data_IF_130852404794
#
_entry.id   IF_130852404794
#
_cell.length_a   1.000
_cell.length_b   1.000
_cell.length_c   1.000
_cell.angle_alpha   90.00
_cell.angle_beta   90.00
_cell.angle_gamma   90.00
#
_symmetry.space_group_name_H-M   'P 1'
#
loop_
_entity.id
_entity.type
_entity.pdbx_description
1 polymer ?
#
# COMPACT_ATOMS: atom_id res chain seq x y z
N UNK A 1 -4.46 -21.53 -4.97
CA UNK A 1 -5.75 -21.08 -5.23
C UNK A 1 -5.96 -20.66 -3.89
N UNK A 2 -6.11 -19.66 -3.21
CA UNK A 2 -6.64 -19.30 -2.21
C UNK A 2 -7.93 -18.93 -2.06
N UNK A 3 -8.96 -20.59 -1.90
CA UNK A 3 -10.70 -20.00 -2.17
C UNK A 3 -10.45 -19.41 -0.65
N UNK A 4 -10.94 -17.77 -0.92
CA UNK A 4 -10.97 -16.73 0.27
C UNK A 4 -12.06 -17.49 1.42
N UNK A 5 -11.38 -17.61 2.68
CA UNK A 5 -12.16 -18.18 3.87
C UNK A 5 -14.00 -17.39 4.06
N UNK A 6 -13.79 -16.73 3.80
CA UNK A 6 -15.50 -15.83 3.29
C UNK A 6 -16.05 -16.16 2.60
N UNK A 7 -16.06 -17.14 1.92
CA UNK A 7 -17.19 -17.83 0.94
C UNK A 7 -17.42 -19.32 1.59
N UNK A 8 -16.67 -19.59 2.13
CA UNK A 8 -17.01 -20.82 3.36
C UNK A 8 -18.08 -20.31 4.38
N UNK A 9 -17.45 -19.51 5.30
CA UNK A 9 -18.04 -18.62 6.06
C UNK A 9 -19.38 -17.95 6.00
N UNK A 10 -19.60 -17.48 5.23
CA UNK A 10 -20.73 -16.63 4.46
C UNK A 10 -21.10 -16.81 2.98
N UNK A 11 -21.83 -18.26 2.80
CA UNK A 11 -22.32 -19.06 1.66
C UNK A 11 -23.07 -17.98 1.10
N UNK A 12 -22.92 -17.28 -0.44
CA UNK A 12 -23.67 -16.61 -0.69
C UNK A 12 -23.29 -14.96 -1.14
N UNK A 13 -22.45 -14.62 0.07
CA UNK A 13 -21.86 -13.33 -0.45
C UNK A 13 -20.71 -13.03 -1.45
N UNK A 14 -20.55 -12.38 -2.34
CA UNK A 14 -19.92 -12.07 -3.63
C UNK A 14 -18.28 -11.70 -2.83
N UNK A 15 -17.71 -11.84 -3.60
CA UNK A 15 -16.27 -10.64 -3.46
C UNK A 15 -16.91 -9.16 -3.64
N UNK A 16 -16.62 -8.59 -2.90
CA UNK A 16 -17.21 -7.26 -2.70
C UNK A 16 -16.53 -6.23 -4.37
N UNK A 17 -17.59 -6.04 -4.67
CA UNK A 17 -17.47 -5.24 -6.10
C UNK A 17 -16.39 -3.61 -5.45
N UNK A 18 -14.89 -2.97 -6.23
CA UNK A 18 -14.55 -2.09 -6.38
C UNK A 18 -15.35 -0.83 -5.82
N UNK A 19 -16.95 -0.62 -5.96
CA UNK A 19 -17.80 0.14 -5.86
C UNK A 19 -18.55 0.29 -4.66
N UNK A 20 -18.39 -0.85 -3.73
CA UNK A 20 -18.71 -1.09 -2.75
C UNK A 20 -18.17 -0.07 -1.68
N UNK A 21 -19.15 0.15 -0.53
CA UNK A 21 -18.41 1.53 -0.05
C UNK A 21 -17.56 0.56 1.72
N UNK A 22 -16.79 1.23 2.06
CA UNK A 22 -15.64 0.40 2.87
C UNK A 22 -14.26 -0.03 2.58
N UNK A 23 -13.03 0.00 3.29
CA UNK A 23 -12.40 -0.86 3.10
C UNK A 23 -11.81 -2.31 1.83
N UNK A 24 -10.95 -1.92 0.82
CA UNK A 24 -11.14 -3.07 0.16
C UNK A 24 -9.58 -3.45 0.32
N UNK A 25 -9.12 -5.10 0.43
CA UNK A 25 -8.23 -5.63 0.54
C UNK A 25 -7.20 -5.70 -0.68
N UNK A 26 -6.41 -5.12 -1.87
CA UNK A 26 -6.09 -5.75 -2.86
C UNK A 26 -4.45 -6.03 -2.67
N UNK A 27 -4.58 -8.08 -3.15
CA UNK A 27 -3.42 -8.48 -3.13
C UNK A 27 -2.85 -8.18 -4.36
N UNK A 28 -1.41 -8.04 -4.42
CA UNK A 28 -0.35 -8.44 -5.94
C UNK A 28 0.15 -9.74 -5.93
N UNK A 29 0.37 -9.89 -7.01
CA UNK A 29 1.24 -10.85 -7.71
C UNK A 29 2.35 -10.33 -8.01
N UNK A 30 3.26 -11.16 -7.47
CA UNK A 30 4.86 -11.17 -7.55
C UNK A 30 5.10 -10.83 -9.42
N UNK A 31 4.34 -11.30 -10.36
CA UNK A 31 4.29 -11.47 -12.05
C UNK A 31 3.56 -10.12 -12.31
N UNK A 32 2.96 -9.07 -11.30
CA UNK A 32 2.34 -8.14 -11.57
C UNK A 32 3.72 -7.20 -12.84
N UNK A 33 2.78 -6.60 -13.35
CA UNK A 33 3.49 -5.07 -14.20
C UNK A 33 3.87 -4.26 -13.32
N UNK A 34 5.19 -3.70 -13.15
CA UNK A 34 5.29 -2.76 -12.05
C UNK A 34 4.17 -1.50 -12.48
N UNK A 35 4.27 -1.26 -13.90
CA UNK A 35 3.77 0.09 -14.22
C UNK A 35 2.22 -0.23 -13.93
N UNK A 36 1.62 -1.66 -14.29
CA UNK A 36 -0.14 -1.83 -13.98
C UNK A 36 -0.19 -1.95 -12.44
N UNK A 37 0.83 -2.27 -11.37
CA UNK A 37 0.49 -2.20 -10.29
C UNK A 37 0.78 -0.60 -9.79
N UNK A 38 1.88 -0.04 -10.79
CA UNK A 38 1.82 1.30 -9.89
C UNK A 38 0.42 2.30 -10.46
N UNK A 39 0.31 2.41 -11.05
CA UNK A 39 -1.10 2.70 -11.73
C UNK A 39 -2.76 2.61 -10.79
N UNK A 40 -2.66 1.07 -10.68
CA UNK A 40 -3.47 0.72 -9.54
C UNK A 40 -3.69 1.50 -8.39
N UNK A 41 -2.39 0.99 -8.12
CA UNK A 41 -2.08 1.57 -6.76
C UNK A 41 -1.95 3.21 -6.24
N UNK A 42 -1.37 4.04 -7.72
CA UNK A 42 -1.27 5.80 -7.53
C UNK A 42 -3.02 6.24 -7.43
N UNK A 43 -4.04 5.33 -8.63
CA UNK A 43 -5.63 5.56 -8.31
C UNK A 43 -6.07 5.04 -6.78
N UNK A 44 -6.13 4.09 -6.45
CA UNK A 44 -6.27 3.43 -5.27
C UNK A 44 -6.14 5.21 -4.31
N UNK A 45 -5.07 5.47 -4.17
CA UNK A 45 -4.77 6.22 -3.07
C UNK A 45 -5.06 7.69 -3.56
N UNK A 46 -5.56 8.20 -4.78
CA UNK A 46 -5.93 9.17 -5.17
C UNK A 46 -8.15 8.98 -3.96
N UNK A 47 -7.91 8.35 -4.85
CA UNK A 47 -9.42 7.87 -4.42
C UNK A 47 -9.71 8.24 -2.59
N UNK A 48 -8.85 7.23 -2.17
CA UNK A 48 -9.50 7.16 -0.93
C UNK A 48 -8.95 8.66 0.10
N UNK A 49 -7.48 8.91 -0.52
CA UNK A 49 -7.31 10.28 0.02
C UNK A 49 -8.44 11.48 0.15
N UNK A 50 -9.07 11.75 -1.14
CA UNK A 50 -10.05 12.63 -1.66
C UNK A 50 -11.23 12.20 -1.24
N UNK A 51 -11.36 10.65 -0.88
CA UNK A 51 -12.38 10.24 0.56
C UNK A 51 -12.20 10.44 1.89
N UNK A 52 -11.32 10.95 2.46
CA UNK A 52 -10.21 10.88 3.48
C UNK A 52 -10.50 10.30 4.17
N UNK A 53 -9.58 9.15 3.46
CA UNK A 53 -9.22 7.82 4.22
C UNK A 53 -7.68 7.34 3.95
N UNK A 54 -6.70 7.42 4.38
CA UNK A 54 -5.53 7.03 3.93
C UNK A 54 -5.41 5.68 3.63
N UNK A 55 -4.56 5.13 3.14
CA UNK A 55 -4.04 3.69 2.26
C UNK A 55 -3.25 2.79 3.28
N UNK A 56 -3.63 1.62 4.00
CA UNK A 56 -2.69 1.01 4.18
C UNK A 56 -1.77 0.03 3.48
N UNK A 57 -0.20 0.24 3.43
CA UNK A 57 0.17 -0.65 2.52
C UNK A 57 1.54 -1.91 3.47
N UNK A 58 1.60 -3.26 2.83
CA UNK A 58 2.27 -3.86 3.50
C UNK A 58 3.75 -3.49 2.40
N UNK A 59 4.53 -3.56 2.82
CA UNK A 59 5.91 -3.34 2.41
C UNK A 59 7.11 -4.06 3.31
N UNK A 60 8.14 -4.45 2.13
CA UNK A 60 9.50 -5.56 2.72
C UNK A 60 10.52 -3.74 3.16
N UNK A 61 10.41 -3.82 4.40
CA UNK A 61 11.05 -3.02 5.34
C UNK A 61 12.15 -2.64 4.56
N UNK A 62 13.16 -3.85 4.51
CA UNK A 62 14.52 -3.38 3.66
C UNK A 62 14.21 -2.86 2.44
N UNK A 63 13.52 -2.71 1.69
CA UNK A 63 13.59 -2.27 0.14
C UNK A 63 13.27 -0.49 0.54
N UNK A 64 12.60 -0.12 1.93
CA UNK A 64 12.62 1.33 2.29
C UNK A 64 13.64 1.62 2.81
N UNK A 65 14.09 0.94 3.62
CA UNK A 65 15.30 1.17 4.41
C UNK A 65 16.56 0.11 4.52
N UNK A 66 17.24 0.39 3.57
CA UNK A 66 18.58 -0.80 2.94
C UNK A 66 19.48 -1.25 4.74
N UNK A 67 19.48 -0.60 5.47
CA UNK A 67 20.44 -0.61 6.54
C UNK A 67 19.50 -2.03 7.67
N UNK A 68 18.33 -2.14 7.49
CA UNK A 68 17.08 -3.23 8.37
C UNK A 68 17.19 -4.03 7.73
N UNK A 69 16.78 -5.05 8.39
CA UNK A 69 16.63 -6.80 7.68
C UNK A 69 14.86 -6.89 6.60
N UNK A 70 14.75 -7.91 5.75
CA UNK A 70 13.82 -8.21 5.42
C UNK A 70 12.53 -8.28 6.36
N UNK A 71 11.58 -7.94 6.15
CA UNK A 71 10.40 -8.48 6.96
C UNK A 71 9.10 -7.09 6.28
N UNK A 72 7.87 -8.66 6.53
CA UNK A 72 6.79 -7.32 6.30
C UNK A 72 6.48 -6.37 7.37
N UNK A 73 6.18 -5.17 6.59
CA UNK A 73 5.88 -4.03 7.76
C UNK A 73 4.33 -3.17 7.22
N UNK A 74 3.82 -2.67 8.03
CA UNK A 74 2.64 -2.40 7.28
C UNK A 74 2.62 -0.44 7.84
N UNK A 75 2.71 0.73 6.40
CA UNK A 75 3.10 1.73 6.76
C UNK A 75 1.49 2.33 6.25
N UNK A 76 1.12 3.58 6.64
CA UNK A 76 -0.01 4.08 6.13
C UNK A 76 0.17 5.23 5.37
N UNK A 77 -0.24 5.19 3.82
CA UNK A 77 -0.11 6.34 3.37
C UNK A 77 -0.88 7.33 3.36
N UNK A 78 -1.10 8.06 3.59
CA UNK A 78 -1.61 9.55 4.34
C UNK A 78 -1.34 11.09 3.12
N UNK A 79 -0.58 11.05 1.77
CA UNK A 79 -0.44 11.99 1.22
C UNK A 79 0.32 11.48 -0.33
N UNK A 80 0.29 12.41 -1.12
CA UNK A 80 1.22 12.22 -2.44
C UNK A 80 1.38 13.76 -3.14
N UNK A 81 2.47 13.74 -3.67
CA UNK A 81 2.95 14.82 -4.59
C UNK A 81 2.55 13.96 -5.94
N UNK A 82 2.05 15.48 -6.74
CA UNK A 82 1.66 14.97 -7.97
C UNK A 82 2.58 15.76 -9.22
N UNK A 83 2.96 15.34 -10.24
CA UNK A 83 3.16 16.18 -11.03
C UNK A 83 2.37 15.73 -12.43
N UNK A 84 1.63 17.29 -12.93
CA UNK A 84 0.54 16.96 -13.86
C UNK A 84 -0.18 15.15 -13.51
N UNK A 85 -0.67 14.73 -13.63
CA UNK A 85 -1.63 13.60 -13.61
C UNK A 85 -0.77 12.25 -13.10
N UNK A 86 0.41 12.41 -12.92
CA UNK A 86 1.22 11.83 -12.27
C UNK A 86 1.74 11.41 -10.90
N UNK A 87 1.56 10.93 -9.73
CA UNK A 87 2.40 10.76 -8.62
C UNK A 87 3.78 10.56 -8.70
N UNK A 88 4.30 11.49 -8.36
CA UNK A 88 5.86 11.59 -7.95
C UNK A 88 6.57 10.70 -6.70
N UNK A 89 5.68 10.92 -5.61
CA UNK A 89 5.91 10.69 -4.33
C UNK A 89 4.81 10.32 -3.89
N UNK A 90 4.84 9.79 -2.22
CA UNK A 90 4.29 9.61 -1.10
C UNK A 90 4.47 9.60 -0.08
N UNK A 91 3.82 10.35 0.76
CA UNK A 91 3.82 10.23 1.96
C UNK A 91 3.21 9.40 3.15
N UNK A 92 4.25 8.70 3.78
CA UNK A 92 3.78 7.89 4.36
C UNK A 92 4.06 7.75 6.43
N UNK A 93 3.39 7.28 6.84
CA UNK A 93 3.69 7.39 8.35
C UNK A 93 4.37 5.87 8.77
N UNK A 94 5.40 5.78 9.30
CA UNK A 94 5.65 4.60 9.39
C UNK A 94 5.78 4.36 11.07
N UNK A 95 4.97 3.74 11.66
CA UNK A 95 4.79 3.43 13.28
C UNK A 95 6.18 2.73 13.84
N UNK A 96 6.93 1.97 13.33
CA UNK A 96 8.50 1.64 13.32
C UNK A 96 9.07 2.13 14.13
N UNK A 97 9.27 2.66 15.40
CA UNK A 97 10.21 3.29 16.48
C UNK A 97 11.84 3.39 15.65
N UNK A 98 12.44 2.77 15.29
CA UNK A 98 13.91 2.85 14.69
C UNK A 98 13.88 3.52 13.37
N UNK A 99 13.32 3.94 12.53
CA UNK A 99 12.79 4.95 11.80
C UNK A 99 12.50 6.18 12.14
N UNK A 100 11.85 6.53 12.95
CA UNK A 100 11.32 7.76 13.52
C UNK A 100 12.53 8.62 13.51
N UNK A 101 12.12 9.86 13.98
CA UNK A 101 13.04 10.87 14.39
C UNK A 101 12.01 11.91 15.37
N UNK A 102 12.85 12.74 16.03
CA UNK A 102 11.75 13.85 16.85
C UNK A 102 10.85 14.98 16.43
N UNK A 103 11.31 15.33 15.33
CA UNK A 103 10.94 16.20 14.51
C UNK A 103 9.36 15.87 14.07
N UNK A 104 9.76 15.05 13.09
CA UNK A 104 8.80 14.28 11.62
C UNK A 104 8.03 13.10 12.16
N UNK A 105 8.74 12.55 13.49
CA UNK A 105 8.43 11.14 13.75
C UNK A 105 8.09 9.80 12.75
N UNK A 106 7.27 9.22 12.77
CA UNK A 106 7.31 8.11 11.56
C UNK A 106 6.80 9.16 10.18
N UNK A 107 6.54 10.37 10.10
CA UNK A 107 6.21 10.37 8.38
C UNK A 107 7.88 10.73 7.79
N UNK A 108 7.45 9.93 6.48
CA UNK A 108 8.66 9.55 5.89
C UNK A 108 7.91 10.14 3.83
N UNK A 109 8.93 10.38 3.00
CA UNK A 109 8.78 10.50 1.77
C UNK A 109 9.55 9.42 1.32
N UNK A 110 8.49 8.60 -0.40
CA UNK A 110 8.88 7.57 -0.74
C UNK A 110 9.17 8.23 -2.42
N UNK A 111 9.75 8.49 -3.34
CA UNK A 111 9.30 7.99 -4.65
C UNK A 111 8.22 6.80 -5.22
N UNK A 112 7.60 7.35 -5.66
CA UNK A 112 6.20 6.57 -6.36
C UNK A 112 6.86 5.11 -6.78
N UNK A 113 8.21 5.04 -7.28
CA UNK A 113 8.76 3.29 -7.61
C UNK A 113 9.32 2.91 -6.50
N UNK A 114 9.75 3.68 -5.26
CA UNK A 114 10.22 3.17 -4.38
C UNK A 114 9.59 2.71 -3.60
N UNK A 115 8.10 3.15 -2.94
CA UNK A 115 7.06 2.45 -2.21
C UNK A 115 6.70 1.64 -3.40
N UNK A 116 6.29 1.62 -4.47
CA UNK A 116 5.52 0.46 -5.32
C UNK A 116 6.66 -0.53 -5.08
N UNK A 117 7.55 -0.71 -5.66
CA UNK A 117 8.50 -1.82 -4.97
C UNK A 117 8.68 -2.41 -3.73
N UNK A 118 8.68 -1.47 -2.65
CA UNK A 118 9.15 -2.42 -1.31
C UNK A 118 7.49 -3.25 -1.36
N UNK A 119 6.47 -2.48 -2.04
CA UNK A 119 5.23 -3.26 -1.18
C UNK A 119 5.16 -4.78 -1.87
N UNK A 120 5.41 -4.57 -3.97
CA UNK A 120 5.76 -5.73 -4.58
C UNK A 120 7.43 -6.95 -4.55
N UNK A 121 8.13 -6.39 -3.98
CA UNK A 121 8.94 -7.49 -3.50
C UNK A 121 8.91 -7.67 -1.76
N UNK A 122 7.83 -7.52 -1.20
CA UNK A 122 7.31 -7.67 -0.10
C UNK A 122 6.65 -9.42 0.14
N UNK A 123 6.95 -9.46 1.00
CA UNK A 123 6.63 -11.40 1.10
C UNK A 123 4.88 -11.84 1.02
N UNK A 124 4.23 -10.52 1.37
CA UNK A 124 2.38 -10.66 1.33
C UNK A 124 2.65 -9.09 0.48
N UNK A 125 2.64 -9.30 -0.78
CA UNK A 125 2.37 -7.69 -1.50
C UNK A 125 0.87 -7.85 -1.70
N UNK A 126 0.54 -6.22 -0.43
CA UNK A 126 -0.28 -5.94 -0.57
C UNK A 126 -1.01 -4.91 -0.13
N UNK A 127 -2.59 -4.53 -0.22
CA UNK A 127 -2.56 -2.73 0.58
C UNK A 127 -4.23 -2.57 0.19
N UNK A 128 -4.81 -1.55 1.85
CA UNK A 128 -6.01 -1.38 1.89
C UNK A 128 -6.39 -0.26 1.36
N UNK A 129 -6.86 0.17 0.48
CA UNK A 129 -7.71 0.75 0.45
C UNK A 129 -9.55 1.03 0.31
#
# INVERSE_FOLDING_TARGET
MARVLNSYLFPGTSIPSADEPGYHVQTLSPDDHTQDASDTFSRRCVQNIDDGYPVFAAVDLNALYPALAHANHMVIVIGYEKNKDQITSYYIIDPYPPVQDEVHRGLKQFTAQELVRAILVNEEPAYIW
#
